data_IF_478032031883
#
_entry.id   IF_478032031883
#
_cell.length_a   1.000
_cell.length_b   1.000
_cell.length_c   1.000
_cell.angle_alpha   90.00
_cell.angle_beta   90.00
_cell.angle_gamma   90.00
#
_symmetry.space_group_name_H-M   'P 1'
#
loop_
_entity.id
_entity.type
_entity.pdbx_description
1 polymer ?
#
# COMPACT_ATOMS: atom_id res chain seq x y z
N UNK A 1 -21.48 26.11 -18.06
CA UNK A 1 -20.00 25.86 -18.48
C UNK A 1 -19.71 24.46 -19.22
N UNK A 2 -19.71 24.92 -20.22
CA UNK A 2 -19.15 23.54 -21.38
C UNK A 2 -17.83 22.73 -21.04
N UNK A 3 -16.72 23.64 -20.06
CA UNK A 3 -15.48 22.29 -20.12
C UNK A 3 -15.86 21.48 -19.07
N UNK A 4 -16.53 21.76 -18.21
CA UNK A 4 -16.44 20.55 -16.93
C UNK A 4 -17.36 19.15 -17.60
N UNK A 5 -18.27 19.56 -18.43
CA UNK A 5 -18.86 18.28 -18.85
C UNK A 5 -17.79 17.01 -19.85
N UNK A 6 -16.68 18.11 -20.39
CA UNK A 6 -15.98 16.73 -21.16
C UNK A 6 -14.82 16.38 -20.03
N UNK A 7 -14.45 17.07 -18.82
CA UNK A 7 -13.72 16.24 -17.71
C UNK A 7 -14.42 15.15 -17.08
N UNK A 8 -15.50 15.16 -17.17
CA UNK A 8 -16.35 14.05 -16.27
C UNK A 8 -16.50 12.98 -17.46
N UNK A 9 -16.47 12.98 -18.55
CA UNK A 9 -16.70 12.20 -19.51
C UNK A 9 -15.84 11.56 -19.84
N UNK A 10 -14.30 11.86 -19.18
CA UNK A 10 -12.72 10.94 -19.24
C UNK A 10 -12.72 9.78 -18.67
N UNK A 11 -11.69 8.63 -19.38
CA UNK A 11 -11.85 7.39 -18.82
C UNK A 11 -10.33 7.00 -18.77
N UNK A 12 -10.12 6.58 -17.55
CA UNK A 12 -8.70 6.11 -17.79
C UNK A 12 -8.02 5.70 -18.97
N UNK A 13 -8.92 5.70 -20.28
CA UNK A 13 -7.99 5.46 -21.82
C UNK A 13 -7.53 7.14 -22.29
N UNK A 14 -7.90 8.13 -21.69
CA UNK A 14 -7.58 9.54 -22.02
C UNK A 14 -6.39 10.05 -21.71
N UNK A 15 -5.73 9.03 -20.49
CA UNK A 15 -4.48 9.40 -19.65
C UNK A 15 -3.47 9.41 -20.44
N UNK A 16 -2.50 10.59 -20.61
CA UNK A 16 -1.33 10.75 -20.96
C UNK A 16 -0.08 9.65 -21.20
N UNK A 17 0.40 9.63 -21.78
CA UNK A 17 1.96 8.57 -21.49
C UNK A 17 3.11 8.95 -19.92
N UNK A 18 2.93 10.61 -19.86
CA UNK A 18 3.36 10.78 -18.53
C UNK A 18 2.59 10.45 -17.26
N UNK A 19 1.16 11.15 -17.61
CA UNK A 19 -0.08 11.24 -16.10
C UNK A 19 0.35 9.02 -16.13
N UNK A 20 -0.44 8.20 -16.99
CA UNK A 20 0.22 6.91 -17.05
C UNK A 20 1.33 6.87 -16.03
N UNK A 21 2.74 6.89 -16.26
CA UNK A 21 3.93 6.84 -15.81
C UNK A 21 3.62 7.21 -14.07
N UNK A 22 3.70 8.50 -13.94
CA UNK A 22 2.74 8.71 -12.91
C UNK A 22 2.34 8.01 -11.94
N UNK A 23 1.40 7.85 -12.19
CA UNK A 23 0.37 6.68 -11.24
C UNK A 23 1.07 5.19 -11.35
N UNK A 24 1.74 4.61 -12.34
CA UNK A 24 2.32 3.63 -11.88
C UNK A 24 3.55 3.59 -11.01
N UNK A 25 4.49 4.60 -11.16
CA UNK A 25 5.35 4.69 -9.75
C UNK A 25 4.99 5.01 -9.08
N UNK A 26 3.66 6.04 -8.92
CA UNK A 26 3.10 6.22 -7.66
C UNK A 26 2.92 4.55 -6.78
N UNK A 27 1.78 4.22 -7.33
CA UNK A 27 1.90 2.42 -6.66
C UNK A 27 2.39 1.29 -6.23
N UNK A 28 3.10 1.74 -7.51
CA UNK A 28 4.70 0.46 -7.07
C UNK A 28 5.92 1.19 -6.18
N UNK A 29 5.86 1.93 -5.37
CA UNK A 29 6.32 2.60 -4.48
C UNK A 29 5.42 3.51 -3.27
N UNK A 30 4.44 2.65 -3.12
CA UNK A 30 3.50 3.28 -2.33
C UNK A 30 3.70 3.60 -0.94
N UNK A 31 3.77 4.19 -0.30
CA UNK A 31 4.28 4.94 0.91
C UNK A 31 5.29 4.97 1.32
N UNK A 32 6.12 4.35 0.09
CA UNK A 32 7.74 4.94 0.57
C UNK A 32 8.02 6.18 -0.81
N UNK A 33 7.48 6.65 -1.64
CA UNK A 33 7.71 7.42 -2.51
C UNK A 33 6.90 9.14 -2.30
N UNK A 34 7.15 10.20 -2.37
CA UNK A 34 6.55 11.33 -1.97
C UNK A 34 5.12 11.45 -4.07
N UNK A 35 4.44 12.20 -3.89
CA UNK A 35 3.98 12.44 -5.52
C UNK A 35 4.49 13.41 -6.06
N UNK A 36 5.39 14.09 -5.18
CA UNK A 36 6.37 15.06 -6.20
C UNK A 36 7.43 14.18 -6.76
N UNK A 37 8.13 13.48 -5.95
CA UNK A 37 9.43 12.55 -6.41
C UNK A 37 8.26 11.71 -7.69
N UNK A 38 7.42 10.50 -7.16
CA UNK A 38 6.91 10.20 -8.37
C UNK A 38 7.03 10.73 -9.68
N UNK A 39 6.56 12.29 -9.70
CA UNK A 39 5.94 13.03 -10.66
C UNK A 39 7.62 13.51 -11.38
N UNK A 40 8.74 13.37 -10.46
CA UNK A 40 9.69 13.41 -11.35
C UNK A 40 10.37 12.61 -11.84
N UNK A 41 10.33 11.23 -11.23
CA UNK A 41 10.81 10.36 -12.08
C UNK A 41 9.78 10.03 -13.04
N UNK A 42 8.30 10.17 -13.28
CA UNK A 42 7.73 10.47 -14.48
C UNK A 42 8.32 11.21 -15.55
N UNK A 43 9.12 11.79 -15.56
CA UNK A 43 9.77 13.13 -16.29
C UNK A 43 9.13 13.96 -16.59
N UNK A 44 8.67 14.78 -15.54
CA UNK A 44 7.85 15.73 -15.85
C UNK A 44 8.58 17.04 -15.66
N UNK A 45 8.86 17.99 -16.13
CA UNK A 45 9.45 18.93 -15.89
C UNK A 45 9.18 20.25 -15.66
N UNK A 46 9.62 20.52 -14.28
CA UNK A 46 9.08 21.94 -13.67
C UNK A 46 10.13 22.89 -13.17
N UNK A 47 9.53 23.97 -13.35
CA UNK A 47 10.95 25.30 -13.14
C UNK A 47 11.34 25.24 -11.93
N UNK A 48 10.67 24.94 -10.86
CA UNK A 48 10.56 25.17 -9.42
C UNK A 48 10.72 23.50 -8.72
N UNK A 49 10.81 23.52 -7.62
CA UNK A 49 10.55 22.39 -6.31
C UNK A 49 9.28 22.45 -6.41
N UNK A 50 8.99 23.94 -6.05
CA UNK A 50 6.89 23.55 -5.40
C UNK A 50 6.12 23.71 -6.33
N UNK A 51 6.59 23.56 -8.01
CA UNK A 51 5.66 23.21 -8.89
C UNK A 51 5.53 21.83 -9.17
N UNK A 52 6.69 21.39 -8.64
CA UNK A 52 6.11 19.66 -8.77
C UNK A 52 4.84 19.04 -7.89
N UNK A 53 5.08 19.78 -6.54
CA UNK A 53 4.05 20.04 -5.26
C UNK A 53 2.77 20.46 -6.27
N UNK A 54 2.58 21.13 -6.28
CA UNK A 54 1.46 21.36 -6.73
C UNK A 54 0.82 20.96 -7.97
N UNK A 55 1.35 20.58 -8.88
CA UNK A 55 1.04 19.69 -10.01
C UNK A 55 0.54 17.87 -9.36
N UNK A 56 1.87 17.81 -8.69
CA UNK A 56 0.99 16.49 -8.25
C UNK A 56 -0.11 16.42 -7.14
N UNK A 57 -0.40 17.05 -6.68
CA UNK A 57 -1.75 17.53 -6.05
C UNK A 57 -3.02 17.71 -6.96
N UNK A 58 -2.77 18.32 -8.12
CA UNK A 58 -4.02 18.36 -9.16
C UNK A 58 -4.03 17.51 -9.38
N UNK A 59 -2.92 16.31 -10.23
CA UNK A 59 -3.26 15.44 -10.72
C UNK A 59 -4.23 14.25 -9.72
N UNK A 60 -3.74 14.04 -8.65
CA UNK A 60 -4.27 13.68 -7.54
C UNK A 60 -5.56 14.14 -7.18
N UNK A 61 -6.23 15.35 -7.36
CA UNK A 61 -7.27 15.93 -7.32
C UNK A 61 -8.71 15.25 -7.82
N UNK A 62 -9.46 14.43 -6.87
CA UNK A 62 -10.80 13.97 -7.73
C UNK A 62 -11.68 14.71 -8.55
N UNK A 63 -11.81 16.12 -7.96
CA UNK A 63 -12.53 17.35 -8.67
C UNK A 63 -12.05 17.58 -9.57
N UNK A 64 -10.55 17.68 -9.98
CA UNK A 64 -9.75 18.17 -11.25
C UNK A 64 -9.43 17.36 -11.99
N UNK A 65 -9.41 16.16 -11.52
CA UNK A 65 -8.56 15.16 -12.77
C UNK A 65 -9.41 13.60 -12.19
N UNK A 66 -10.81 13.87 -11.93
CA UNK A 66 -11.97 12.19 -12.04
C UNK A 66 -10.87 11.01 -12.49
N UNK A 67 -10.69 11.10 -13.91
CA UNK A 67 -9.85 9.75 -14.73
C UNK A 67 -8.57 9.62 -14.24
N UNK A 68 -7.57 10.40 -13.70
CA UNK A 68 -6.53 9.84 -13.38
C UNK A 68 -6.74 9.51 -11.83
N UNK A 69 -7.62 9.52 -11.05
CA UNK A 69 -8.13 8.93 -9.56
C UNK A 69 -9.06 7.74 -9.37
N UNK A 70 -9.81 7.75 -10.52
CA UNK A 70 -9.88 6.24 -10.90
C UNK A 70 -8.85 5.36 -11.77
N UNK A 71 -8.05 5.62 -12.22
CA UNK A 71 -6.74 4.87 -12.64
C UNK A 71 -5.97 4.45 -11.41
N UNK A 72 -5.62 5.22 -10.73
CA UNK A 72 -4.92 5.38 -9.45
C UNK A 72 -5.88 4.17 -8.25
N UNK A 73 -7.05 4.44 -8.29
CA UNK A 73 -7.89 3.52 -7.33
C UNK A 73 -7.77 2.12 -7.85
N UNK A 74 -7.60 2.05 -9.64
CA UNK A 74 -7.75 0.61 -10.17
C UNK A 74 -6.40 -0.17 -9.71
N UNK A 75 -5.70 0.74 -9.93
CA UNK A 75 -4.08 -0.12 -9.81
C UNK A 75 -3.65 -0.29 -8.85
N UNK A 76 -4.33 0.55 -7.08
CA UNK A 76 -4.14 0.33 -6.10
C UNK A 76 -4.90 -1.06 -5.72
N UNK A 77 -5.87 -1.17 -5.95
CA UNK A 77 -6.99 -2.52 -6.17
C UNK A 77 -5.83 -3.63 -6.64
N UNK A 78 -5.30 -3.32 -7.97
CA UNK A 78 -5.00 -4.42 -8.66
C UNK A 78 -3.64 -4.76 -7.95
N UNK A 79 -3.29 -3.98 -7.07
CA UNK A 79 -1.53 -4.13 -6.69
C UNK A 79 -2.13 -4.64 -5.42
N UNK A 80 -3.31 -4.74 -4.54
CA UNK A 80 -3.75 -5.04 -3.22
C UNK A 80 -4.33 -6.77 -3.58
N UNK A 81 -5.20 -6.92 -4.41
CA UNK A 81 -5.70 -8.41 -5.04
C UNK A 81 -4.39 -8.78 -5.35
N UNK A 82 -2.95 -8.19 -5.73
CA UNK A 82 -1.97 -9.35 -6.09
C UNK A 82 -1.81 -9.63 -4.80
N UNK A 83 -1.49 -8.59 -3.53
CA UNK A 83 -0.32 -8.90 -2.42
C UNK A 83 -1.29 -9.98 -1.67
N UNK A 84 -2.72 -10.20 -1.51
CA UNK A 84 -3.35 -10.89 -1.03
C UNK A 84 -3.21 -12.69 -1.68
N UNK A 85 -3.03 -12.72 -2.95
CA UNK A 85 -2.71 -13.76 -3.81
C UNK A 85 -1.63 -14.21 -3.43
N UNK A 86 -0.53 -13.57 -3.23
CA UNK A 86 0.68 -13.57 -2.92
C UNK A 86 0.45 -14.45 -0.94
N UNK A 87 0.14 -14.03 -0.18
CA UNK A 87 0.03 -14.22 0.93
C UNK A 87 -0.62 -15.42 1.09
N UNK A 88 -1.86 -15.79 0.33
CA UNK A 88 -2.46 -16.80 0.43
C UNK A 88 -1.28 -18.48 -0.18
N UNK A 89 -0.81 -17.92 -1.21
CA UNK A 89 0.25 -19.32 -1.77
C UNK A 89 1.43 -18.76 -0.93
N UNK A 90 1.91 -18.23 -0.28
CA UNK A 90 3.09 -18.30 0.65
C UNK A 90 2.50 -19.15 2.05
N UNK A 91 0.98 -18.57 2.87
CA UNK A 91 0.60 -19.43 3.49
C UNK A 91 0.52 -21.14 2.93
N UNK A 92 -0.03 -21.24 1.84
CA UNK A 92 0.13 -22.56 1.64
C UNK A 92 1.43 -23.40 0.89
N UNK A 93 2.54 -22.64 1.07
CA UNK A 93 3.70 -23.42 0.78
C UNK A 93 4.22 -23.53 2.47
N UNK A 94 3.98 -22.88 3.18
CA UNK A 94 4.33 -22.87 4.69
C UNK A 94 3.26 -24.31 5.13
N UNK A 95 1.96 -24.73 4.86
CA UNK A 95 1.43 -25.72 4.93
C UNK A 95 1.77 -27.18 4.52
N UNK A 96 2.27 -27.16 3.56
CA UNK A 96 3.09 -28.23 2.78
C UNK A 96 4.65 -28.60 3.44
N UNK A 97 5.27 -27.36 3.73
CA UNK A 97 6.63 -27.98 4.46
C UNK A 97 6.59 -28.13 5.75
N UNK A 98 5.53 -27.92 6.79
CA UNK A 98 4.91 -28.80 7.98
C UNK A 98 4.88 -29.82 7.76
N UNK A 99 3.88 -30.30 6.74
CA UNK A 99 3.44 -31.87 6.68
C UNK A 99 4.62 -32.62 5.73
N UNK A 100 5.16 -32.15 5.20
CA UNK A 100 6.27 -32.98 4.84
C UNK A 100 7.83 -32.88 5.55
N UNK A 101 7.84 -31.92 6.82
CA UNK A 101 8.79 -32.30 7.94
C UNK A 101 8.13 -33.03 8.62
N UNK A 102 6.73 -32.97 8.84
CA UNK A 102 6.32 -34.17 9.98
C UNK A 102 6.35 -35.90 9.48
N UNK A 103 5.68 -36.11 8.41
CA UNK A 103 6.31 -36.98 7.52
C UNK A 103 7.85 -37.54 7.42
N UNK A 104 8.70 -36.74 7.94
CA UNK A 104 10.18 -37.25 7.54
C UNK A 104 10.55 -36.83 9.16
N UNK A 105 9.89 -36.95 10.06
CA UNK A 105 9.87 -36.74 11.50
C UNK A 105 10.63 -35.77 12.54
N UNK A 106 10.76 -34.66 11.53
CA UNK A 106 10.91 -33.35 11.80
C UNK A 106 10.40 -32.50 12.06
N UNK A 107 9.73 -32.44 13.41
CA UNK A 107 8.55 -32.51 14.33
C UNK A 107 8.96 -30.90 14.81
N UNK A 108 10.41 -30.26 15.08
CA UNK A 108 10.57 -28.95 15.78
C UNK A 108 10.43 -27.81 14.24
N UNK A 109 11.00 -28.74 12.83
CA UNK A 109 10.67 -27.82 11.59
C UNK A 109 9.39 -27.92 11.08
N UNK A 110 8.33 -28.98 11.66
CA UNK A 110 6.80 -28.87 11.36
C UNK A 110 6.06 -28.01 11.90
N UNK A 111 6.83 -27.96 13.75
CA UNK A 111 6.29 -26.95 14.51
C UNK A 111 6.36 -25.59 14.33
N UNK A 112 7.33 -25.47 13.85
CA UNK A 112 7.98 -23.73 13.53
C UNK A 112 7.56 -23.68 12.23
N UNK A 113 6.75 -24.10 10.78
CA UNK A 113 6.22 -24.52 9.42
C UNK A 113 5.18 -23.58 10.07
N UNK A 114 4.03 -24.23 10.69
CA UNK A 114 3.13 -24.43 11.53
C UNK A 114 2.58 -22.86 12.09
N UNK A 115 3.43 -22.66 13.24
CA UNK A 115 3.31 -20.90 13.64
C UNK A 115 3.76 -20.54 12.57
N UNK A 116 4.84 -20.43 12.05
CA UNK A 116 4.79 -19.56 10.68
C UNK A 116 3.79 -19.14 10.26
N UNK A 117 3.06 -20.14 9.41
CA UNK A 117 1.94 -20.34 8.16
C UNK A 117 0.45 -19.33 9.26
N UNK A 118 0.61 -19.90 10.85
CA UNK A 118 -0.81 -19.32 11.66
C UNK A 118 -0.28 -17.93 11.89
N UNK A 119 1.25 -17.39 11.92
CA UNK A 119 1.40 -15.84 12.05
C UNK A 119 1.69 -14.79 10.50
N UNK A 120 1.50 -15.63 9.29
CA UNK A 120 0.85 -15.13 8.61
C UNK A 120 -0.46 -14.83 7.95
N UNK A 121 -1.22 -15.79 8.51
CA UNK A 121 -2.89 -16.15 8.30
C UNK A 121 -3.24 -14.90 9.62
N UNK A 122 -2.65 -14.37 10.40
CA UNK A 122 -2.84 -13.48 11.59
C UNK A 122 -3.82 -14.14 12.44
N UNK A 123 -3.53 -15.51 12.83
CA UNK A 123 -4.46 -15.88 13.83
C UNK A 123 -3.26 -15.44 15.39
N UNK A 124 -2.02 -15.52 15.37
CA UNK A 124 -1.60 -14.98 16.80
C UNK A 124 -1.55 -13.54 16.38
N UNK A 125 -1.77 -12.98 17.69
CA UNK A 125 -2.00 -11.36 17.58
C UNK A 125 -0.99 -11.42 19.17
N UNK A 126 0.29 -11.04 19.18
CA UNK A 126 1.50 -10.42 19.91
C UNK A 126 0.43 -9.31 20.81
N UNK A 127 -0.39 -9.47 22.02
CA UNK A 127 -1.12 -8.27 22.64
C UNK A 127 -0.18 -8.24 23.51
N UNK A 128 0.74 -7.41 23.18
CA UNK A 128 1.48 -6.68 24.18
C UNK A 128 0.73 -5.47 24.70
N UNK A 129 0.03 -5.60 25.16
CA UNK A 129 -0.23 -4.93 26.88
C UNK A 129 0.90 -3.87 27.35
N UNK A 130 1.28 -2.41 26.63
CA UNK A 130 2.45 -1.78 27.44
C UNK A 130 1.37 -1.32 28.22
N UNK A 131 1.32 -1.43 29.57
CA UNK A 131 0.61 -0.73 30.32
C UNK A 131 1.19 0.24 31.06
N UNK A 132 1.72 1.57 30.57
CA UNK A 132 2.02 2.61 30.98
C UNK A 132 1.42 3.16 32.45
N UNK A 133 1.82 2.04 33.07
CA UNK A 133 1.71 2.37 34.64
C UNK A 133 2.69 3.52 35.12
N UNK A 134 2.28 4.38 35.11
CA UNK A 134 3.04 5.45 35.72
C UNK A 134 2.62 7.12 35.97
N UNK A 135 1.62 7.21 34.66
CA UNK A 135 1.40 8.58 34.78
C UNK A 135 -0.12 8.96 34.81
N UNK A 136 -1.22 8.02 34.95
CA UNK A 136 -2.67 8.17 35.11
C UNK A 136 -2.91 7.83 36.56
N UNK A 137 -2.10 7.77 37.31
CA UNK A 137 -2.01 7.72 39.28
C UNK A 137 -1.46 8.76 39.53
N UNK A 138 -0.71 9.84 39.00
CA UNK A 138 0.11 11.00 39.59
C UNK A 138 -0.55 11.94 39.56
N UNK A 139 -0.83 12.63 41.37
CA UNK A 139 -1.39 14.00 41.22
C UNK A 139 -0.84 14.76 40.79
N UNK A 140 -1.46 16.25 40.37
CA UNK A 140 -0.67 17.20 39.64
C UNK A 140 0.15 17.49 40.13
N UNK A 141 0.51 17.31 41.74
CA UNK A 141 1.85 17.60 42.28
C UNK A 141 2.96 16.82 42.40
N UNK A 142 2.95 15.65 41.78
CA UNK A 142 4.07 14.33 41.78
C UNK A 142 4.28 14.84 40.23
N UNK A 143 3.77 15.36 38.94
CA UNK A 143 4.36 15.82 37.89
C UNK A 143 5.39 16.77 37.79
#
# INVERSE_FOLDING_TARGET
>A
MPGLKKKELRTDKDLTVKQRMFVDILVANWGEITKSDALRKAKYECKNDNDYSVIASRLTNRKLNPHICKYLDKKLEEASSKYERNKIRRYRRLERFADMAADNKQYSAAVNAEYRSGQLAGLYIDKKEVKVSGLEGMSRAEL
#
